data_IF_918784939685
#
_entry.id   IF_918784939685
#
_cell.length_a   1.000
_cell.length_b   1.000
_cell.length_c   1.000
_cell.angle_alpha   90.00
_cell.angle_beta   90.00
_cell.angle_gamma   90.00
#
_symmetry.space_group_name_H-M   'P 1'
#
loop_
_entity.id
_entity.type
_entity.pdbx_description
1 polymer ?
#
# COMPACT_ATOMS: atom_id res chain seq x y z
N UNK A 1 1.39 -16.82 -9.18
CA UNK A 1 1.80 -15.62 -8.17
C UNK A 1 0.47 -15.93 -7.17
N UNK A 2 -0.01 -16.30 -5.87
CA UNK A 2 -0.78 -17.10 -5.06
C UNK A 2 -1.23 -15.84 -4.38
N UNK A 3 -2.38 -14.95 -4.26
CA UNK A 3 -2.94 -13.88 -3.46
C UNK A 3 -2.82 -14.33 -2.38
N UNK A 4 -2.47 -14.20 -0.67
CA UNK A 4 -2.50 -14.62 0.17
C UNK A 4 -3.34 -13.77 1.22
N UNK A 5 -4.36 -13.82 1.15
CA UNK A 5 -5.55 -13.86 2.33
C UNK A 5 -5.25 -14.25 3.70
N UNK A 6 -4.55 -13.31 4.84
CA UNK A 6 -4.59 -13.83 6.03
C UNK A 6 -4.98 -13.23 7.45
N UNK A 7 -5.58 -13.96 7.85
CA UNK A 7 -6.55 -13.90 9.52
C UNK A 7 -5.35 -12.86 10.51
N UNK A 8 -5.46 -12.39 10.75
CA UNK A 8 -4.85 -11.33 12.12
C UNK A 8 -5.46 -11.90 13.63
N UNK A 9 -4.70 -12.01 14.25
CA UNK A 9 -5.35 -12.79 15.24
C UNK A 9 -6.17 -11.45 16.45
N UNK A 10 -7.11 -12.13 17.19
CA UNK A 10 -7.78 -11.13 17.88
C UNK A 10 -6.46 -10.65 18.91
N UNK A 11 -7.12 -9.23 19.26
CA UNK A 11 -5.78 -8.39 20.43
C UNK A 11 -4.43 -8.34 20.19
N UNK A 12 -3.77 -7.99 18.88
CA UNK A 12 -3.46 -7.30 18.20
C UNK A 12 -3.50 -5.87 17.78
N UNK A 13 -2.64 -4.88 18.58
CA UNK A 13 -2.86 -3.70 18.39
C UNK A 13 -2.15 -3.33 16.60
N UNK A 14 -2.22 -2.53 15.95
CA UNK A 14 -2.51 -2.54 14.80
C UNK A 14 -1.03 -2.06 14.19
N UNK A 15 -0.31 -2.20 15.38
CA UNK A 15 1.30 -1.90 15.27
C UNK A 15 2.10 -3.38 15.89
N UNK A 16 1.17 -4.50 15.99
CA UNK A 16 2.05 -5.90 16.21
C UNK A 16 2.34 -6.98 15.33
N UNK A 17 3.89 -7.17 15.48
CA UNK A 17 4.24 -8.22 14.89
C UNK A 17 3.81 -9.26 14.05
N UNK A 18 3.75 -8.93 13.29
CA UNK A 18 3.47 -10.50 12.30
C UNK A 18 4.45 -11.95 12.13
N UNK A 19 4.67 -12.41 12.86
CA UNK A 19 5.58 -13.45 13.07
C UNK A 19 5.27 -14.58 11.92
N UNK A 20 6.24 -14.74 11.02
CA UNK A 20 5.58 -15.96 10.13
C UNK A 20 5.92 -17.17 10.71
N UNK A 21 4.78 -17.93 10.73
CA UNK A 21 4.84 -19.11 11.21
C UNK A 21 5.39 -20.32 9.88
N UNK A 22 6.82 -21.07 10.36
CA UNK A 22 7.71 -21.65 9.22
C UNK A 22 6.90 -22.98 10.12
N UNK A 23 6.62 -23.88 9.49
CA UNK A 23 6.14 -25.24 9.73
C UNK A 23 6.94 -25.71 10.59
N UNK A 24 6.02 -26.68 11.50
CA UNK A 24 6.75 -27.48 12.44
C UNK A 24 7.34 -28.99 12.20
N UNK A 25 8.64 -29.12 11.47
CA UNK A 25 9.56 -30.83 11.48
C UNK A 25 9.09 -30.61 13.54
N UNK A 26 8.85 -32.14 13.84
CA UNK A 26 9.28 -32.35 15.60
C UNK A 26 10.58 -32.65 15.49
N UNK A 27 10.81 -32.29 16.89
CA UNK A 27 12.11 -32.10 18.06
C UNK A 27 12.84 -31.33 17.70
N UNK A 28 12.49 -30.33 18.61
CA UNK A 28 13.36 -29.06 19.14
C UNK A 28 12.55 -28.39 19.79
N UNK A 29 12.95 -27.54 20.78
CA UNK A 29 12.48 -26.24 21.73
C UNK A 29 12.81 -25.40 20.82
N UNK A 30 11.67 -24.30 20.98
CA UNK A 30 11.92 -23.12 20.23
C UNK A 30 12.68 -22.28 20.44
N UNK A 31 13.93 -22.38 19.83
CA UNK A 31 14.61 -21.09 20.36
C UNK A 31 14.75 -20.06 19.57
N UNK A 32 13.92 -18.99 20.72
CA UNK A 32 13.37 -17.70 20.38
C UNK A 32 14.52 -16.71 19.92
N UNK A 33 15.09 -16.72 18.87
CA UNK A 33 16.24 -15.45 18.25
C UNK A 33 15.41 -14.25 18.32
N UNK A 34 15.34 -13.67 19.78
CA UNK A 34 15.11 -12.41 19.74
C UNK A 34 16.22 -11.73 18.97
N UNK A 35 15.95 -11.27 17.48
CA UNK A 35 16.28 -10.34 16.64
C UNK A 35 15.44 -8.95 17.16
N UNK A 36 16.02 -8.03 17.67
CA UNK A 36 15.18 -6.93 17.62
C UNK A 36 14.36 -6.36 16.22
N UNK A 37 13.65 -7.07 16.17
CA UNK A 37 12.92 -6.28 15.52
C UNK A 37 11.78 -5.40 15.98
N UNK A 38 11.97 -4.49 16.07
CA UNK A 38 11.06 -2.93 16.42
C UNK A 38 9.95 -3.07 15.43
N UNK A 39 8.90 -2.91 16.04
CA UNK A 39 7.34 -3.02 15.16
C UNK A 39 7.64 -1.77 13.82
N UNK A 40 7.60 -2.30 12.74
CA UNK A 40 7.78 -1.04 11.73
C UNK A 40 7.14 -0.28 11.73
N UNK A 41 7.60 0.91 11.77
CA UNK A 41 6.68 2.37 12.03
C UNK A 41 6.10 2.59 11.42
N UNK A 42 4.98 2.78 11.01
CA UNK A 42 4.10 3.20 9.88
C UNK A 42 3.73 4.77 9.88
N UNK A 43 4.60 5.58 8.82
CA UNK A 43 4.04 6.81 8.23
C UNK A 43 2.89 6.90 7.60
N UNK A 44 2.12 7.65 7.91
CA UNK A 44 0.76 8.33 7.01
C UNK A 44 1.41 9.27 6.03
N UNK A 45 0.92 8.66 4.46
CA UNK A 45 1.00 8.86 3.23
C UNK A 45 -0.26 10.10 2.49
N UNK A 46 0.42 10.73 1.90
CA UNK A 46 -1.10 10.94 0.70
C UNK A 46 -0.66 11.23 -0.79
N UNK A 47 -1.43 10.50 -1.65
CA UNK A 47 -0.77 11.07 -3.02
C UNK A 47 -1.00 12.16 -2.96
N UNK A 48 0.66 12.30 -3.69
CA UNK A 48 0.71 14.07 -3.59
C UNK A 48 0.43 14.52 -5.09
N UNK A 49 0.82 13.56 -6.16
CA UNK A 49 0.43 13.98 -7.52
C UNK A 49 1.56 12.77 -8.31
N UNK A 50 0.64 12.15 -9.72
CA UNK A 50 0.72 11.37 -10.73
C UNK A 50 2.15 12.36 -11.83
N UNK A 51 2.96 11.52 -11.69
CA UNK A 51 4.07 12.39 -12.89
C UNK A 51 4.42 11.36 -13.63
N UNK A 52 5.51 12.07 -14.96
CA UNK A 52 6.07 10.79 -15.78
C UNK A 52 7.47 11.07 -15.72
N UNK A 53 8.31 10.07 -15.33
CA UNK A 53 9.87 9.78 -15.63
C UNK A 53 10.45 10.36 -17.29
N UNK A 54 11.09 11.76 -16.99
CA UNK A 54 11.10 12.34 -18.18
C UNK A 54 12.03 11.65 -19.02
N UNK A 55 12.81 10.24 -18.70
CA UNK A 55 13.74 9.89 -19.62
C UNK A 55 13.05 8.46 -20.48
N UNK A 56 11.91 7.84 -19.93
CA UNK A 56 11.50 6.28 -20.28
C UNK A 56 9.92 6.82 -20.26
N UNK A 57 9.16 8.03 -20.22
CA UNK A 57 7.98 8.49 -19.82
C UNK A 57 7.12 7.64 -19.37
N UNK A 58 7.96 6.89 -18.07
CA UNK A 58 7.02 5.88 -17.31
C UNK A 58 6.38 6.48 -15.95
N UNK A 59 4.92 6.39 -15.72
CA UNK A 59 4.05 7.15 -14.94
C UNK A 59 4.85 6.35 -13.22
N UNK A 60 4.48 7.47 -12.35
CA UNK A 60 5.19 7.43 -11.24
C UNK A 60 3.82 8.23 -10.38
N UNK A 61 3.74 7.71 -9.30
CA UNK A 61 2.80 8.06 -8.29
C UNK A 61 3.99 8.58 -6.73
N UNK A 62 3.68 9.67 -6.36
CA UNK A 62 4.39 10.17 -5.33
C UNK A 62 3.71 10.12 -4.20
N UNK A 63 4.38 9.23 -3.19
CA UNK A 63 3.65 9.13 -2.16
C UNK A 63 4.26 10.19 -0.92
N UNK A 64 3.61 11.94 -0.46
CA UNK A 64 3.81 12.71 0.50
C UNK A 64 3.66 12.23 1.82
N UNK A 65 4.86 12.49 2.78
CA UNK A 65 4.50 11.92 4.27
C UNK A 65 3.50 13.22 4.78
N UNK A 66 2.54 12.70 5.40
CA UNK A 66 1.40 14.23 5.76
C UNK A 66 2.12 14.77 6.92
N UNK A 67 3.12 14.60 7.67
CA UNK A 67 3.56 15.50 8.42
C UNK A 67 5.00 15.50 8.51
N UNK A 68 5.52 15.52 7.12
CA UNK A 68 6.62 15.66 6.93
C UNK A 68 6.93 16.24 5.50
N UNK A 69 8.39 16.05 4.74
CA UNK A 69 8.35 16.71 3.57
C UNK A 69 8.96 15.68 2.77
N UNK A 70 9.25 14.43 3.45
CA UNK A 70 9.66 12.97 2.83
C UNK A 70 8.51 12.72 1.63
N UNK A 71 9.13 12.15 0.24
CA UNK A 71 8.18 11.67 -0.57
C UNK A 71 8.68 10.61 -1.41
N UNK A 72 7.86 9.27 -1.09
CA UNK A 72 8.26 8.03 -1.73
C UNK A 72 7.95 8.34 -3.44
N UNK A 73 8.58 7.94 -4.31
CA UNK A 73 8.29 7.57 -6.03
C UNK A 73 7.69 6.22 -5.81
N UNK A 74 6.71 5.71 -6.59
CA UNK A 74 6.44 4.85 -6.74
C UNK A 74 6.01 4.84 -8.33
N UNK A 75 7.24 4.01 -9.36
CA UNK A 75 7.13 3.84 -10.38
C UNK A 75 5.34 2.82 -11.04
N UNK A 76 4.70 3.41 -11.62
CA UNK A 76 3.70 2.46 -11.80
C UNK A 76 3.31 2.07 -13.68
N UNK A 77 2.74 0.92 -14.18
CA UNK A 77 1.74 1.35 -14.84
C UNK A 77 0.94 1.78 -15.54
N UNK A 78 0.73 2.08 -17.73
CA UNK A 78 -0.13 3.52 -17.39
C UNK A 78 -1.25 3.05 -17.05
N UNK A 79 -1.89 1.95 -17.07
CA UNK A 79 -3.27 1.38 -16.88
C UNK A 79 -3.31 1.75 -15.28
N UNK A 80 -2.50 1.87 -14.27
CA UNK A 80 -2.68 1.77 -12.94
C UNK A 80 -2.53 3.49 -12.76
N UNK A 81 -1.61 4.08 -13.16
CA UNK A 81 -1.29 5.27 -12.98
C UNK A 81 -3.05 6.52 -13.74
N UNK A 82 -3.91 5.49 -15.22
CA UNK A 82 -4.92 6.07 -15.66
C UNK A 82 -6.34 5.78 -13.81
N UNK A 83 -6.09 4.82 -13.38
CA UNK A 83 -6.78 4.53 -12.65
C UNK A 83 -7.08 5.63 -11.22
N UNK A 84 -5.60 5.59 -11.34
CA UNK A 84 -5.51 6.57 -9.79
C UNK A 84 -6.07 7.92 -10.33
N UNK A 85 -5.34 8.23 -11.67
CA UNK A 85 -5.74 9.87 -11.82
C UNK A 85 -7.15 10.04 -12.07
N UNK A 86 -7.81 9.19 -12.93
CA UNK A 86 -9.50 9.03 -13.19
C UNK A 86 -10.14 9.71 -11.18
N UNK A 87 -9.41 8.86 -10.39
CA UNK A 87 -10.30 9.14 -8.95
C UNK A 87 -9.61 10.09 -8.69
N UNK A 88 -8.85 10.95 -8.57
CA UNK A 88 -7.97 12.26 -8.41
C UNK A 88 -8.84 13.47 -8.87
N UNK A 89 -9.11 13.07 -10.05
CA UNK A 89 -9.82 14.17 -10.66
C UNK A 89 -11.24 14.03 -10.67
N UNK A 90 -11.68 12.80 -10.21
CA UNK A 90 -13.51 12.51 -9.21
C UNK A 90 -13.99 12.74 -11.03
N UNK A 91 -13.33 11.91 -12.23
CA UNK A 91 -14.19 11.88 -13.51
C UNK A 91 -14.99 10.62 -13.12
N UNK A 92 -16.25 11.24 -13.70
CA UNK A 92 -17.69 10.17 -13.41
C UNK A 92 -17.56 9.61 -14.62
N UNK A 93 -17.84 8.28 -14.44
CA UNK A 93 -18.43 7.72 -15.64
C UNK A 93 -19.20 6.60 -15.34
N UNK A 94 -20.36 7.01 -16.48
CA UNK A 94 -21.68 5.60 -16.85
C UNK A 94 -21.93 4.11 -15.99
N UNK A 95 -20.51 3.48 -15.86
CA UNK A 95 -20.37 2.08 -15.12
C UNK A 95 -19.19 2.35 -14.53
N UNK A 96 -19.35 1.76 -12.89
CA UNK A 96 -18.36 1.36 -12.32
C UNK A 96 -16.79 0.40 -13.41
N UNK A 97 -16.04 1.47 -12.88
CA UNK A 97 -14.50 0.49 -13.53
C UNK A 97 -14.14 -0.35 -12.35
N UNK A 98 -12.77 -1.01 -12.61
CA UNK A 98 -12.66 -2.45 -11.91
C UNK A 98 -12.32 -1.78 -10.54
N UNK A 99 -11.41 -0.99 -10.02
CA UNK A 99 -11.55 -0.73 -8.71
C UNK A 99 -13.12 0.14 -7.98
N UNK A 100 -13.87 0.41 -8.85
CA UNK A 100 -15.16 0.56 -8.10
C UNK A 100 -15.93 -0.45 -8.06
N UNK A 101 -15.60 -1.38 -8.50
CA UNK A 101 -16.56 -2.99 -8.68
C UNK A 101 -15.72 -3.77 -7.80
N UNK A 102 -14.43 -3.33 -7.53
CA UNK A 102 -13.80 -4.06 -6.39
C UNK A 102 -14.16 -3.29 -4.76
N UNK A 103 -14.40 -2.28 -4.73
CA UNK A 103 -15.07 -1.68 -3.48
C UNK A 103 -16.72 -1.30 -3.21
N UNK A 104 -17.31 -2.05 -4.66
CA UNK A 104 -18.82 -2.27 -4.14
C UNK A 104 -18.80 -3.32 -4.67
N UNK A 105 -17.82 -4.99 -4.42
CA UNK A 105 -18.06 -5.97 -3.85
C UNK A 105 -17.69 -6.15 -2.31
N UNK A 106 -16.60 -5.52 -2.16
CA UNK A 106 -15.90 -5.55 -0.57
C UNK A 106 -17.07 -5.01 0.53
N UNK A 107 -17.93 -4.02 0.24
CA UNK A 107 -19.01 -3.52 1.02
C UNK A 107 -20.00 -4.38 0.74
N UNK A 108 -20.67 -4.90 -0.55
CA UNK A 108 -21.48 -6.17 -0.66
C UNK A 108 -21.79 -7.31 0.21
N UNK A 109 -20.04 -7.76 0.51
CA UNK A 109 -19.85 -8.66 1.43
C UNK A 109 -19.56 -8.33 2.71
N UNK A 110 -19.59 -7.25 3.46
CA UNK A 110 -19.99 -6.57 4.83
C UNK A 110 -18.53 -6.08 5.32
N UNK A 111 -17.76 -6.06 3.96
CA UNK A 111 -15.73 -5.76 4.11
C UNK A 111 -15.59 -4.00 4.29
N UNK A 112 -14.64 -3.68 5.33
CA UNK A 112 -14.02 -2.58 5.03
C UNK A 112 -12.81 -2.18 4.94
N UNK A 113 -12.46 -1.38 4.35
CA UNK A 113 -10.90 -1.31 4.08
C UNK A 113 -10.58 0.00 4.97
N UNK A 114 -9.74 -0.54 5.84
CA UNK A 114 -9.20 -0.24 7.02
C UNK A 114 -8.11 0.97 6.81
N UNK A 115 -7.01 0.51 6.00
CA UNK A 115 -5.91 1.28 5.59
C UNK A 115 -5.16 0.20 4.69
N UNK A 116 -4.03 1.03 3.77
CA UNK A 116 -3.33 0.20 3.17
C UNK A 116 -2.03 0.64 3.66
N UNK A 117 -1.06 -0.51 3.58
CA UNK A 117 0.52 -0.49 3.72
C UNK A 117 1.25 -1.06 2.58
N UNK A 118 2.40 0.21 2.46
CA UNK A 118 3.19 0.25 1.09
C UNK A 118 4.36 -0.52 2.55
N UNK A 119 5.16 -1.94 2.45
CA UNK A 119 5.80 -2.95 3.10
C UNK A 119 7.21 -3.03 2.97
N UNK A 120 7.43 -3.33 1.97
CA UNK A 120 8.66 -3.19 1.51
C UNK A 120 9.35 -3.01 0.04
N UNK A 121 10.11 -2.97 -0.38
CA UNK A 121 10.85 -3.31 -1.51
C UNK A 121 11.96 -4.44 -1.96
N UNK A 122 11.90 -5.01 -2.91
CA UNK A 122 12.42 -6.20 -2.95
C UNK A 122 12.83 -6.11 -4.42
N UNK A 123 13.97 -6.27 -5.03
CA UNK A 123 14.16 -6.31 -6.67
C UNK A 123 13.92 -5.50 -7.14
N UNK A 124 13.43 -4.32 -7.01
CA UNK A 124 13.38 -3.17 -7.81
C UNK A 124 11.18 -3.23 -7.65
N UNK A 125 10.86 -4.19 -6.83
CA UNK A 125 9.58 -4.01 -6.52
C UNK A 125 8.74 -3.93 -5.32
N UNK A 126 7.75 -2.98 -5.20
CA UNK A 126 7.06 -1.81 -4.17
C UNK A 126 5.97 -3.47 -4.28
N UNK A 127 6.10 -3.62 -2.04
CA UNK A 127 4.78 -4.70 -1.80
C UNK A 127 3.40 -3.52 -1.05
N UNK A 128 2.93 -4.25 -1.03
CA UNK A 128 1.57 -3.45 -0.19
C UNK A 128 0.64 -4.22 0.20
N UNK A 129 0.19 -4.01 1.75
CA UNK A 129 -1.38 -4.68 1.44
C UNK A 129 -2.19 -4.06 2.20
N UNK A 130 -3.49 -4.45 1.96
CA UNK A 130 -4.76 -3.74 2.07
C UNK A 130 -5.28 -4.66 3.54
N UNK A 131 -5.41 -3.71 4.61
CA UNK A 131 -6.36 -4.25 5.51
C UNK A 131 -7.77 -4.28 5.86
N UNK A 132 -8.48 -5.32 5.67
CA UNK A 132 -9.69 -5.59 5.70
C UNK A 132 -10.58 -5.93 6.87
N UNK A 133 -11.56 -5.12 7.31
CA UNK A 133 -12.35 -5.64 8.45
C UNK A 133 -13.31 -6.26 7.89
N UNK A 134 -13.87 -7.51 8.33
CA UNK A 134 -15.35 -8.02 8.21
C UNK A 134 -15.68 -8.39 9.83
N UNK A 135 -16.96 -8.32 10.42
CA UNK A 135 -17.27 -9.09 11.40
C UNK A 135 -16.57 -9.09 12.48
N UNK A 136 -16.04 -8.00 13.11
CA UNK A 136 -14.68 -7.73 13.84
C UNK A 136 -13.33 -8.20 13.61
N UNK A 137 -13.13 -9.20 12.61
CA UNK A 137 -11.99 -9.76 12.15
C UNK A 137 -11.47 -8.47 11.10
N UNK A 138 -9.74 -8.68 10.99
CA UNK A 138 -8.78 -7.99 10.03
C UNK A 138 -8.19 -8.97 9.24
N UNK A 139 -8.28 -9.00 7.99
CA UNK A 139 -7.54 -9.63 7.38
C UNK A 139 -6.55 -8.68 6.27
N UNK A 140 -5.39 -9.22 6.29
CA UNK A 140 -4.55 -8.78 5.29
C UNK A 140 -4.84 -9.74 4.03
N UNK A 141 -4.38 -8.68 2.91
CA UNK A 141 -4.55 -8.66 1.26
C UNK A 141 -3.16 -8.37 0.97
N UNK A 142 -2.07 -9.64 0.63
CA UNK A 142 -1.28 -8.70 -0.05
C UNK A 142 -1.85 -7.93 -1.77
N UNK A 143 -1.29 -7.09 -2.17
CA UNK A 143 -1.19 -6.42 -3.58
C UNK A 143 -0.22 -5.23 -3.88
N UNK A 144 -0.39 -5.59 -5.41
CA UNK A 144 0.58 -4.36 -5.49
C UNK A 144 0.21 -2.53 -5.31
N UNK A 145 1.25 -1.81 -4.83
CA UNK A 145 1.51 -0.55 -4.39
C UNK A 145 0.11 0.46 -4.97
N UNK A 146 -0.27 0.48 -6.46
CA UNK A 146 -0.63 1.25 -7.57
C UNK A 146 -2.53 0.45 -7.22
N UNK A 147 -2.93 -0.90 -7.00
CA UNK A 147 -3.82 -1.34 -7.09
C UNK A 147 -4.40 -0.81 -5.74
N UNK A 148 -3.45 -0.90 -4.45
CA UNK A 148 -4.00 -0.44 -3.06
C UNK A 148 -4.29 1.06 -2.97
N UNK A 149 -3.44 1.68 -3.67
CA UNK A 149 -3.88 2.96 -3.98
C UNK A 149 -4.90 3.23 -4.82
N UNK A 150 -4.76 3.01 -5.77
CA UNK A 150 -6.13 2.97 -6.21
C UNK A 150 -7.63 2.77 -5.72
N UNK A 151 -7.61 1.20 -5.01
CA UNK A 151 -8.33 0.99 -4.12
C UNK A 151 -8.36 2.24 -2.68
N UNK A 152 -7.75 2.13 -2.26
CA UNK A 152 -8.11 3.56 -0.77
C UNK A 152 -8.38 4.80 -1.18
N UNK A 153 -7.86 5.63 -2.13
CA UNK A 153 -8.67 6.85 -2.78
C UNK A 153 -10.12 6.44 -3.24
N UNK A 154 -10.53 5.35 -3.62
CA UNK A 154 -12.26 4.93 -3.80
C UNK A 154 -12.89 4.71 -2.39
N UNK A 155 -12.23 4.16 -1.47
CA UNK A 155 -12.75 3.73 -0.17
C UNK A 155 -12.52 5.16 0.92
N UNK A 156 -12.06 6.15 0.45
CA UNK A 156 -11.54 7.00 1.48
C UNK A 156 -10.70 6.47 2.60
N UNK A 157 -9.78 5.19 2.34
CA UNK A 157 -9.11 5.24 2.96
C UNK A 157 -7.52 5.53 3.62
N UNK A 158 -6.92 5.49 4.59
CA UNK A 158 -5.66 6.11 4.91
C UNK A 158 -4.37 5.37 4.37
N UNK A 159 -3.48 5.95 3.77
CA UNK A 159 -2.52 5.11 3.25
C UNK A 159 -1.13 4.92 3.83
N UNK A 160 -0.52 4.36 4.57
CA UNK A 160 0.53 3.97 4.96
C UNK A 160 1.75 3.70 4.04
N UNK A 161 2.80 4.23 4.59
CA UNK A 161 4.57 3.16 4.12
C UNK A 161 5.19 3.00 5.52
N UNK A 162 6.02 1.88 5.53
CA UNK A 162 6.61 1.66 6.83
C UNK A 162 8.30 2.86 6.57
N UNK A 163 8.30 3.16 7.31
CA UNK A 163 9.38 4.53 7.87
C UNK A 163 10.96 3.94 7.16
N UNK A 164 11.25 2.39 7.48
CA UNK A 164 12.65 2.46 7.23
C UNK A 164 12.09 2.19 5.08
N UNK A 165 11.72 2.30 4.76
CA UNK A 165 11.24 2.02 3.35
C UNK A 165 11.12 3.83 2.72
N UNK A 166 10.62 4.28 3.44
CA UNK A 166 10.44 5.83 3.46
C UNK A 166 11.68 6.72 3.34
N UNK A 167 12.33 5.89 4.70
CA UNK A 167 14.07 6.49 4.42
C UNK A 167 14.92 6.02 3.32
N UNK A 168 14.31 5.04 3.06
CA UNK A 168 15.31 4.61 2.21
C UNK A 168 15.32 5.44 0.32
N UNK A 169 13.79 5.35 -0.08
CA UNK A 169 13.97 5.69 -1.16
C UNK A 169 13.20 7.11 -1.58
N UNK A 170 13.50 8.04 -0.63
CA UNK A 170 12.28 9.36 -0.61
C UNK A 170 13.96 10.23 -1.74
N UNK A 171 13.06 10.61 -2.42
CA UNK A 171 13.87 12.02 -3.47
C UNK A 171 13.58 13.15 -2.99
N UNK A 172 14.52 13.99 -2.96
CA UNK A 172 14.25 15.78 -2.71
C UNK A 172 13.37 16.23 -3.47
N UNK A 173 12.64 17.27 -3.00
CA UNK A 173 11.50 18.16 -3.57
C UNK A 173 12.22 18.60 -4.39
N UNK A 174 12.21 18.83 -5.95
CA UNK A 174 12.78 19.55 -6.58
C UNK A 174 13.77 18.64 -7.65
N UNK A 175 14.58 17.66 -7.07
CA UNK A 175 15.41 16.52 -8.01
C UNK A 175 14.88 15.51 -8.83
N UNK A 176 13.58 15.36 -8.59
CA UNK A 176 13.22 14.29 -9.55
C UNK A 176 13.01 15.33 -10.97
N UNK A 177 13.17 14.50 -11.83
CA UNK A 177 13.38 14.50 -13.70
C UNK A 177 12.68 14.26 -13.84
N UNK A 178 10.82 14.61 -12.89
CA UNK A 178 9.57 14.56 -13.52
C UNK A 178 9.22 15.31 -13.85
N UNK A 179 8.01 14.97 -15.05
CA UNK A 179 7.14 16.31 -15.42
C UNK A 179 6.13 15.92 -14.74
N UNK A 180 4.91 16.76 -14.30
CA UNK A 180 3.77 16.89 -13.87
C UNK A 180 2.47 16.25 -14.22
N UNK A 181 2.15 15.60 -14.56
CA UNK A 181 0.73 15.17 -15.30
C UNK A 181 -0.46 15.56 -14.66
N UNK A 182 -0.86 15.78 -12.90
CA UNK A 182 -2.08 15.72 -12.73
C UNK A 182 -1.48 16.43 -11.19
N UNK A 183 -2.07 17.49 -10.60
CA UNK A 183 -2.22 17.90 -8.98
C UNK A 183 -2.71 16.62 -8.04
#
# INVERSE_FOLDING_TARGET
>A
MTSRMRLVPEGVEPNARFGVLVGAHRTDRPVFILGRRTSPLLVEVRVQELGLDNSNKTPVVLLQELQGERVLPIWIGPSEARAIAVQMAEIPFPSPLTHDLFCSLLRGLGGTLQKVIVTRMEGGTYYAQLLVERNGEVFSVDARPSDSIAVALRANARVFVDDELLEADTIEPGESGLVRVMP
#
